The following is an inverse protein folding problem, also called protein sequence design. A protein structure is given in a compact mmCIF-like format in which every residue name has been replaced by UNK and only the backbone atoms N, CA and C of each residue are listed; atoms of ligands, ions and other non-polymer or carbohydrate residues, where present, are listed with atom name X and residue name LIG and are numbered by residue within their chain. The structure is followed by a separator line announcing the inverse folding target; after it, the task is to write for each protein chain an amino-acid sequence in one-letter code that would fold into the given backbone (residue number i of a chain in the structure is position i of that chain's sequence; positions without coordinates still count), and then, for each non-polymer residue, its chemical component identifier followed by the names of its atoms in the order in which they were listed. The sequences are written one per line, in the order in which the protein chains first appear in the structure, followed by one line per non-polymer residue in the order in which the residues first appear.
data_IF_015631347026
#
_entry.id   IF_015631347026
#
_cell.length_a   1.000
_cell.length_b   1.000
_cell.length_c   1.000
_cell.angle_alpha   90.00
_cell.angle_beta   90.00
_cell.angle_gamma   90.00
#
_symmetry.space_group_name_H-M   'P 1'
#
loop_
_entity.id
_entity.type
_entity.pdbx_description
1 polymer ?
#
# COMPACT_ATOMS: atom_id res chain seq x y z
N UNK A 1 25.20 -12.19 -7.76
CA UNK A 1 26.74 -13.43 -8.33
C UNK A 1 25.85 -14.46 -8.61
N UNK A 2 26.41 -15.32 -9.82
CA UNK A 2 26.18 -16.34 -10.42
C UNK A 2 27.08 -17.19 -9.99
N UNK A 3 26.89 -18.48 -9.54
CA UNK A 3 27.69 -19.60 -9.21
C UNK A 3 27.35 -20.97 -9.82
N UNK A 4 27.27 -21.04 -11.13
CA UNK A 4 26.53 -22.02 -11.73
C UNK A 4 24.81 -22.22 -11.67
N UNK A 5 24.04 -23.19 -11.08
CA UNK A 5 22.66 -22.74 -10.38
C UNK A 5 22.16 -22.51 -9.25
N UNK A 6 23.06 -21.60 -8.80
CA UNK A 6 23.22 -20.98 -7.60
C UNK A 6 23.13 -19.20 -7.71
N UNK A 7 21.90 -18.64 -7.44
CA UNK A 7 22.26 -17.66 -7.50
C UNK A 7 21.71 -16.52 -6.31
N UNK A 8 22.71 -15.51 -6.48
CA UNK A 8 22.64 -14.53 -4.68
C UNK A 8 22.62 -13.36 -5.06
N UNK A 9 21.26 -13.05 -4.76
CA UNK A 9 20.20 -11.85 -4.54
C UNK A 9 20.92 -10.76 -3.77
N UNK A 10 20.47 -9.63 -4.15
CA UNK A 10 21.00 -8.73 -2.77
C UNK A 10 20.17 -7.71 -2.18
N UNK A 11 18.87 -8.52 -2.37
CA UNK A 11 17.37 -8.35 -1.74
C UNK A 11 17.01 -9.33 -0.56
N UNK A 12 16.42 -9.21 0.11
CA UNK A 12 15.69 -10.18 0.71
C UNK A 12 14.35 -10.57 0.08
N UNK A 13 14.15 -12.37 -0.30
CA UNK A 13 13.19 -12.69 -1.03
C UNK A 13 11.69 -12.68 -0.24
N UNK A 14 10.83 -11.22 0.07
CA UNK A 14 9.40 -11.36 1.11
C UNK A 14 8.12 -12.48 0.56
N UNK A 15 8.57 -13.48 -0.60
CA UNK A 15 7.58 -14.01 -0.15
C UNK A 15 8.70 -15.64 -0.82
N UNK A 16 7.79 -17.01 -0.34
CA UNK A 16 8.12 -18.14 -0.94
C UNK A 16 8.12 -18.48 -2.07
N UNK A 17 9.02 -18.97 -2.95
CA UNK A 17 8.80 -19.43 -4.04
C UNK A 17 9.33 -20.63 -4.24
N UNK A 18 8.04 -22.01 -4.12
CA UNK A 18 8.11 -22.83 -4.45
C UNK A 18 7.62 -24.14 -5.50
N UNK A 19 8.72 -24.63 -6.17
CA UNK A 19 7.91 -25.50 -6.67
C UNK A 19 6.55 -25.82 -7.14
N UNK A 20 5.94 -26.27 -5.87
CA UNK A 20 4.84 -27.00 -5.39
C UNK A 20 3.76 -26.04 -6.74
N UNK A 21 3.93 -24.87 -6.11
CA UNK A 21 3.08 -23.40 -6.44
C UNK A 21 3.14 -23.19 -7.96
N UNK A 22 4.41 -23.65 -8.55
CA UNK A 22 4.34 -23.53 -9.70
C UNK A 22 6.08 -22.55 -9.77
N UNK A 23 6.62 -22.73 -8.98
CA UNK A 23 8.37 -21.89 -9.15
C UNK A 23 8.16 -20.54 -9.11
N UNK A 24 9.07 -20.23 -10.02
CA UNK A 24 9.81 -18.79 -10.58
C UNK A 24 10.74 -18.92 -11.40
N UNK A 25 10.68 -17.83 -12.04
CA UNK A 25 11.64 -17.44 -13.49
C UNK A 25 12.45 -16.38 -13.15
N UNK A 26 13.29 -16.32 -13.74
CA UNK A 26 14.46 -15.15 -13.75
C UNK A 26 14.48 -14.95 -15.21
N UNK A 27 14.66 -13.40 -15.00
CA UNK A 27 15.15 -12.80 -16.74
C UNK A 27 16.12 -12.13 -16.96
N UNK A 28 16.97 -11.88 -17.59
CA UNK A 28 17.76 -10.68 -17.77
C UNK A 28 17.19 -10.11 -17.80
N UNK A 29 18.03 -8.51 -17.64
CA UNK A 29 17.04 -7.27 -18.35
C UNK A 29 18.28 -6.29 -17.97
N UNK A 30 18.12 -5.59 -19.13
CA UNK A 30 18.94 -4.69 -18.98
C UNK A 30 18.23 -2.85 -19.32
N UNK A 31 18.28 -1.87 -18.69
CA UNK A 31 18.00 -1.10 -18.80
C UNK A 31 18.86 0.26 -19.11
N UNK A 32 19.21 0.58 -19.95
CA UNK A 32 20.61 1.91 -19.68
C UNK A 32 20.13 2.70 -19.97
N UNK A 33 18.70 3.16 -20.22
CA UNK A 33 18.12 4.62 -19.87
C UNK A 33 17.98 5.00 -18.01
N UNK A 34 17.83 3.88 -17.61
CA UNK A 34 17.39 3.92 -16.22
C UNK A 34 18.21 4.89 -15.39
N UNK A 35 17.39 6.19 -15.12
CA UNK A 35 17.85 7.38 -14.44
C UNK A 35 18.01 6.79 -12.71
N UNK A 36 18.90 7.09 -11.77
CA UNK A 36 19.33 7.00 -10.64
C UNK A 36 19.99 7.97 -10.10
N UNK A 37 20.17 7.82 -8.37
CA UNK A 37 20.41 8.84 -7.95
C UNK A 37 20.12 9.97 -7.47
N UNK A 38 18.37 9.87 -7.79
CA UNK A 38 17.77 11.10 -8.04
C UNK A 38 17.11 11.64 -6.75
N UNK A 39 17.13 13.17 -6.35
CA UNK A 39 17.32 13.67 -4.97
C UNK A 39 16.46 14.61 -5.13
N UNK A 40 15.28 15.29 -4.22
CA UNK A 40 14.40 16.17 -3.91
C UNK A 40 14.45 16.63 -2.59
N UNK A 41 14.56 17.83 -1.88
CA UNK A 41 15.20 18.46 -0.70
C UNK A 41 14.89 19.67 -0.40
N UNK A 42 14.09 20.11 0.92
CA UNK A 42 14.00 20.84 1.06
C UNK A 42 13.14 22.27 0.23
N UNK A 43 11.86 21.58 0.73
CA UNK A 43 10.59 22.14 -0.71
C UNK A 43 9.36 21.64 -0.06
N UNK A 44 8.19 23.14 0.61
CA UNK A 44 7.68 22.99 0.52
C UNK A 44 6.50 23.58 -0.41
N UNK A 45 5.68 22.74 -1.20
CA UNK A 45 4.43 22.96 -2.26
C UNK A 45 3.10 23.36 -1.29
N UNK A 46 2.87 24.08 -2.11
CA UNK A 46 1.71 24.67 -1.88
C UNK A 46 0.48 24.86 -2.82
N UNK A 47 -0.46 23.82 -3.41
CA UNK A 47 -1.45 24.36 -4.19
C UNK A 47 -2.97 25.54 -3.74
N UNK A 48 -2.60 26.25 -4.91
CA UNK A 48 -3.75 26.74 -5.22
C UNK A 48 -4.97 25.91 -5.73
N UNK A 49 -6.37 25.98 -5.15
CA UNK A 49 -7.47 25.46 -5.45
C UNK A 49 -8.47 26.21 -5.47
N UNK A 50 -10.14 25.62 -5.57
CA UNK A 50 -10.96 27.00 -5.95
C UNK A 50 -11.82 26.40 -4.82
N UNK A 51 -11.91 27.30 -3.10
CA UNK A 51 -12.70 27.06 -2.32
C UNK A 51 -14.23 27.15 -2.03
N UNK A 52 -14.64 27.37 -3.34
CA UNK A 52 -15.81 27.16 -3.35
C UNK A 52 -16.61 25.99 -4.00
N UNK A 53 -16.07 24.49 -4.28
CA UNK A 53 -16.15 23.72 -4.03
C UNK A 53 -15.90 22.63 -3.06
N UNK A 54 -17.01 22.82 -2.51
CA UNK A 54 -17.56 21.52 -1.31
C UNK A 54 -18.05 20.71 -1.72
N UNK A 55 -17.74 19.56 -1.10
CA UNK A 55 -18.73 18.19 -0.71
C UNK A 55 -19.00 17.91 0.52
N UNK A 56 -20.41 17.38 0.61
CA UNK A 56 -20.86 17.02 2.28
C UNK A 56 -20.47 15.62 2.21
N UNK A 57 -19.91 14.59 1.18
CA UNK A 57 -20.46 13.33 1.16
C UNK A 57 -18.79 12.56 1.77
N UNK A 58 -18.52 11.49 2.39
CA UNK A 58 -17.48 10.80 2.06
C UNK A 58 -17.72 9.15 2.32
N UNK A 59 -16.78 8.99 1.13
CA UNK A 59 -17.56 6.96 0.65
C UNK A 59 -18.87 7.04 0.71
N UNK A 60 -19.55 7.88 0.30
CA UNK A 60 -20.97 7.70 0.31
C UNK A 60 -21.89 8.32 1.56
N UNK A 61 -21.21 8.41 2.59
CA UNK A 61 -21.46 9.00 3.56
C UNK A 61 -21.98 10.32 3.97
N UNK A 62 -22.84 11.26 4.71
CA UNK A 62 -22.78 12.39 4.41
C UNK A 62 -22.17 13.00 5.74
N UNK A 63 -21.20 13.63 6.06
CA UNK A 63 -20.46 14.37 6.66
C UNK A 63 -20.34 15.78 6.87
N UNK A 64 -19.65 16.42 7.56
CA UNK A 64 -19.25 18.36 7.28
C UNK A 64 -18.79 18.47 6.51
N UNK A 65 -19.20 19.53 5.69
CA UNK A 65 -18.77 20.06 4.64
C UNK A 65 -17.30 20.37 4.46
N UNK A 66 -16.84 20.31 3.68
CA UNK A 66 -15.00 20.09 3.59
C UNK A 66 -14.78 20.29 1.60
N UNK A 67 -13.49 20.78 1.42
CA UNK A 67 -13.36 21.74 0.49
C UNK A 67 -12.84 20.10 -0.18
N UNK A 68 -12.80 20.32 -1.74
CA UNK A 68 -13.39 19.09 -2.99
C UNK A 68 -12.66 19.01 -4.52
N UNK A 69 -12.13 20.12 -4.60
CA UNK A 69 -11.79 20.84 -5.60
C UNK A 69 -10.87 20.00 -5.91
N UNK A 70 -10.69 19.23 -7.37
CA UNK A 70 -9.76 18.05 -8.05
C UNK A 70 -9.16 18.89 -8.77
N UNK A 71 -9.48 20.14 -9.38
CA UNK A 71 -8.82 20.72 -10.55
C UNK A 71 -7.58 21.25 -10.12
N UNK A 72 -6.35 20.77 -9.33
CA UNK A 72 -5.00 21.37 -8.92
C UNK A 72 -3.98 20.57 -8.76
N UNK A 73 -3.48 20.53 -7.91
CA UNK A 73 -2.37 19.74 -8.46
C UNK A 73 -2.34 18.37 -7.52
N UNK A 74 -2.23 17.56 -8.20
CA UNK A 74 -2.83 15.69 -7.05
C UNK A 74 -1.63 15.48 -6.45
N UNK A 75 0.03 15.60 -7.29
CA UNK A 75 1.18 14.72 -6.57
C UNK A 75 2.14 15.80 -6.15
N UNK A 76 2.94 15.86 -5.07
CA UNK A 76 3.85 16.29 -5.10
C UNK A 76 5.85 15.82 -6.03
N UNK A 77 5.69 14.50 -5.02
CA UNK A 77 6.89 13.65 -5.52
C UNK A 77 6.00 12.49 -6.11
N UNK A 78 6.90 12.14 -7.35
CA UNK A 78 6.66 10.89 -7.74
C UNK A 78 8.01 10.43 -8.49
N UNK A 79 8.49 8.80 -8.03
CA UNK A 79 9.75 8.08 -8.03
C UNK A 79 9.22 7.08 -8.74
N UNK A 80 9.53 6.56 -10.07
CA UNK A 80 9.93 5.37 -10.85
C UNK A 80 10.94 4.67 -10.49
N UNK A 81 12.41 4.96 -10.34
CA UNK A 81 14.17 4.53 -9.77
C UNK A 81 14.40 4.54 -9.08
N UNK A 82 15.54 4.44 -8.69
CA UNK A 82 17.06 5.20 -7.63
C UNK A 82 16.61 6.48 -7.24
N UNK A 83 16.23 6.32 -5.85
CA UNK A 83 15.77 7.88 -5.49
C UNK A 83 15.71 8.29 -3.93
N UNK A 84 15.88 9.68 -3.82
CA UNK A 84 15.46 9.83 -2.37
C UNK A 84 14.55 11.32 -2.25
N UNK A 85 13.91 11.29 -1.30
CA UNK A 85 13.16 12.40 -0.75
C UNK A 85 13.85 12.54 0.38
N UNK A 86 13.95 14.19 1.02
CA UNK A 86 14.35 14.43 2.20
C UNK A 86 14.11 15.70 2.54
N UNK A 87 13.20 15.84 3.89
CA UNK A 87 12.63 17.38 4.42
C UNK A 87 11.63 18.07 3.03
N UNK A 88 10.44 17.35 3.09
CA UNK A 88 9.90 17.90 2.09
C UNK A 88 8.39 17.84 2.34
N UNK A 89 7.42 19.15 2.15
CA UNK A 89 5.78 19.58 2.89
C UNK A 89 5.29 19.43 1.68
N UNK A 90 4.20 19.47 1.76
CA UNK A 90 2.77 19.91 0.98
C UNK A 90 1.63 20.06 1.48
N UNK A 91 0.79 21.26 0.80
CA UNK A 91 -0.73 21.38 1.07
C UNK A 91 -1.51 21.28 0.24
N UNK A 92 -2.89 21.22 0.53
CA UNK A 92 -3.65 20.86 -0.70
C UNK A 92 -3.72 20.16 -1.70
N UNK A 93 -2.95 18.85 -1.76
CA UNK A 93 -2.74 18.22 -2.25
C UNK A 93 -4.11 17.25 -2.46
N UNK A 94 -4.13 16.42 -4.27
CA UNK A 94 -5.63 15.74 -4.37
C UNK A 94 -5.47 14.49 -3.92
N UNK A 95 -4.02 13.88 -4.07
CA UNK A 95 -3.47 12.53 -4.15
C UNK A 95 -2.54 11.99 -3.09
N UNK A 96 -1.70 12.98 -3.17
CA UNK A 96 -0.11 12.17 -2.41
C UNK A 96 0.79 13.23 -2.28
N UNK A 97 1.57 13.07 -1.03
CA UNK A 97 3.03 13.68 -1.10
C UNK A 97 3.64 12.69 -1.92
N UNK A 98 4.17 11.65 -1.91
CA UNK A 98 5.13 10.88 -2.48
C UNK A 98 4.27 9.85 -3.22
N UNK A 99 4.59 9.79 -4.67
CA UNK A 99 3.99 8.18 -4.99
C UNK A 99 5.65 7.74 -5.11
N UNK A 100 5.26 6.84 -5.25
CA UNK A 100 6.50 5.50 -5.50
C UNK A 100 5.56 4.36 -6.74
N UNK A 101 6.25 4.72 -7.96
CA UNK A 101 5.92 3.73 -8.82
C UNK A 101 6.56 2.70 -9.30
N UNK A 102 5.72 1.94 -9.76
CA UNK A 102 6.32 0.73 -10.31
C UNK A 102 7.72 -0.06 -10.21
N UNK A 103 8.47 0.84 -11.14
CA UNK A 103 9.83 0.63 -11.29
C UNK A 103 10.70 1.48 -10.40
N UNK A 104 10.02 2.15 -9.17
CA UNK A 104 10.66 2.59 -8.06
C UNK A 104 11.79 1.11 -7.17
N UNK A 105 12.70 1.41 -6.50
CA UNK A 105 13.49 0.61 -6.70
C UNK A 105 14.59 1.30 -5.37
N UNK A 106 15.08 0.85 -4.11
CA UNK A 106 15.95 1.66 -3.87
C UNK A 106 15.88 2.93 -3.01
N UNK A 107 14.48 2.97 -2.86
CA UNK A 107 13.94 4.67 -2.63
C UNK A 107 13.86 4.65 -0.94
N UNK A 108 14.24 5.90 -0.57
CA UNK A 108 14.97 6.65 1.05
C UNK A 108 13.52 7.84 0.62
N UNK A 109 12.39 7.99 1.92
CA UNK A 109 11.38 9.39 1.23
C UNK A 109 11.79 9.65 3.05
N UNK A 110 12.32 10.76 3.47
CA UNK A 110 12.43 10.90 5.52
C UNK A 110 11.98 12.22 5.39
N UNK A 111 11.59 12.45 6.86
CA UNK A 111 11.23 13.57 6.75
C UNK A 111 10.09 14.38 6.02
N UNK A 112 9.16 13.43 5.55
CA UNK A 112 8.19 14.01 4.65
C UNK A 112 6.97 14.25 5.58
N UNK A 113 5.92 15.49 5.30
CA UNK A 113 4.91 16.23 5.83
C UNK A 113 3.51 16.62 4.58
N UNK A 114 2.78 16.00 4.63
CA UNK A 114 1.22 16.90 4.01
C UNK A 114 0.09 16.97 5.18
N UNK A 115 -0.79 17.70 4.75
CA UNK A 115 -1.68 17.95 5.65
C UNK A 115 -3.05 19.00 4.60
N UNK A 116 -4.05 18.91 5.20
CA UNK A 116 -5.06 19.85 4.54
C UNK A 116 -5.46 19.41 2.68
N UNK A 117 -5.58 17.85 2.59
CA UNK A 117 -5.92 17.59 1.29
C UNK A 117 -7.14 18.04 0.75
N UNK A 118 -7.34 18.29 -0.44
CA UNK A 118 -8.34 18.74 -0.75
C UNK A 118 -8.76 18.04 -2.27
N UNK A 119 -9.94 17.51 -2.02
CA UNK A 119 -10.45 16.46 -3.00
C UNK A 119 -11.60 15.85 -2.76
N UNK A 120 -12.65 15.28 -3.47
CA UNK A 120 -13.27 14.23 -2.84
C UNK A 120 -12.64 13.32 -2.01
N UNK A 121 -13.21 12.45 -0.69
CA UNK A 121 -12.78 11.70 -0.34
C UNK A 121 -13.85 10.32 -0.17
N UNK A 122 -13.10 9.51 -1.88
CA UNK A 122 -13.76 8.44 -1.93
C UNK A 122 -12.51 7.78 -3.07
N UNK A 123 -12.88 6.30 -3.34
CA UNK A 123 -12.05 5.56 -4.13
C UNK A 123 -10.53 5.72 -4.44
N UNK A 124 -9.76 6.20 -5.69
CA UNK A 124 -8.47 6.30 -5.31
C UNK A 124 -8.01 7.90 -4.89
N UNK A 125 -8.24 8.42 -3.92
CA UNK A 125 -7.70 9.51 -3.89
C UNK A 125 -6.95 9.48 -1.61
N UNK A 126 -5.98 10.65 -2.18
CA UNK A 126 -5.81 10.75 -0.85
C UNK A 126 -4.61 9.94 0.42
N UNK A 127 -3.59 9.57 -0.88
CA UNK A 127 -2.72 8.21 -0.54
C UNK A 127 -1.80 8.92 -0.36
N UNK A 128 -1.38 9.29 1.36
CA UNK A 128 -0.26 10.35 1.28
C UNK A 128 1.32 9.41 0.73
N UNK A 129 1.18 8.67 1.40
CA UNK A 129 2.08 7.86 0.63
C UNK A 129 1.86 6.67 0.27
N UNK A 130 1.75 7.17 -1.38
CA UNK A 130 1.87 5.57 -2.15
C UNK A 130 2.71 4.77 -3.11
N UNK A 131 2.95 3.61 -2.50
CA UNK A 131 4.25 2.61 -2.59
C UNK A 131 2.96 1.51 -3.78
N UNK A 132 3.94 1.44 -5.06
CA UNK A 132 3.58 0.57 -5.75
C UNK A 132 5.10 -0.27 -6.15
N UNK A 133 6.55 0.31 -5.57
CA UNK A 133 7.58 -0.30 -5.85
C UNK A 133 8.29 -1.07 -4.89
N UNK A 134 9.61 -1.47 -4.86
CA UNK A 134 9.82 -2.26 -3.63
C UNK A 134 11.11 -1.60 -3.17
N UNK A 135 11.66 -2.30 -2.33
CA UNK A 135 12.86 -1.81 -1.06
C UNK A 135 12.77 -0.31 -0.86
N UNK A 136 11.50 -0.20 -0.37
CA UNK A 136 11.57 1.64 -0.28
C UNK A 136 12.18 1.46 1.42
N UNK A 137 12.36 2.49 2.08
CA UNK A 137 12.57 3.24 3.24
C UNK A 137 11.66 4.44 3.22
N UNK A 138 10.31 4.85 4.13
CA UNK A 138 9.81 5.77 4.39
C UNK A 138 9.98 5.92 6.33
N UNK A 139 10.76 7.24 6.38
CA UNK A 139 11.18 7.75 7.46
C UNK A 139 10.23 8.98 8.40
N UNK A 140 10.06 8.75 9.47
CA UNK A 140 9.61 10.19 10.20
C UNK A 140 8.70 10.89 9.07
N UNK A 141 8.11 9.91 8.19
CA UNK A 141 6.56 10.66 7.69
C UNK A 141 5.52 11.12 8.75
N UNK A 142 4.57 12.25 8.32
CA UNK A 142 3.70 12.67 8.75
C UNK A 142 2.62 13.19 7.79
N UNK A 143 1.18 12.58 8.39
CA UNK A 143 0.12 13.37 7.50
C UNK A 143 -0.84 13.57 7.88
N UNK A 144 -1.48 14.72 7.73
CA UNK A 144 -3.10 14.94 8.28
C UNK A 144 -4.14 15.02 7.57
N UNK A 145 -5.46 14.47 7.34
CA UNK A 145 -6.44 14.37 6.59
C UNK A 145 -6.54 13.54 5.39
N UNK A 146 -5.78 12.40 5.42
CA UNK A 146 -5.46 11.49 4.28
C UNK A 146 -6.45 10.61 4.80
N UNK A 147 -7.04 9.70 3.40
CA UNK A 147 -7.70 8.52 3.28
C UNK A 147 -6.94 7.45 3.52
N UNK A 148 -5.90 7.26 2.73
CA UNK A 148 -4.94 6.00 3.46
C UNK A 148 -3.78 6.22 3.44
N UNK A 149 -3.28 6.69 4.62
CA UNK A 149 -1.78 7.27 5.33
C UNK A 149 -0.52 6.56 4.36
N UNK A 150 -0.21 5.90 4.80
CA UNK A 150 0.49 4.99 4.33
C UNK A 150 0.17 3.76 2.93
N UNK A 151 -0.31 3.90 2.06
CA UNK A 151 -1.15 3.18 0.77
C UNK A 151 -0.18 2.16 -0.12
N UNK A 152 0.04 0.58 0.26
CA UNK A 152 0.43 -0.18 -0.47
C UNK A 152 -0.26 -0.27 -1.67
N UNK A 153 -0.17 -0.51 -3.33
CA UNK A 153 -1.56 -0.64 -4.20
C UNK A 153 -1.14 -2.01 -4.77
N UNK A 154 -1.28 -2.22 -5.83
CA UNK A 154 -1.60 -3.68 -6.06
C UNK A 154 -0.36 -4.46 -7.08
N UNK A 155 -0.05 -5.68 -6.30
CA UNK A 155 0.68 -6.52 -6.82
C UNK A 155 2.43 -6.12 -6.64
N UNK A 156 2.56 -5.73 -4.98
CA UNK A 156 4.09 -4.74 -5.10
C UNK A 156 4.67 -5.77 -4.17
N UNK A 157 5.81 -6.08 -4.83
CA UNK A 157 7.36 -6.29 -3.75
C UNK A 157 7.33 -5.77 -2.65
N UNK A 158 7.98 -6.67 -1.93
CA UNK A 158 8.78 -6.04 -0.77
C UNK A 158 10.31 -6.18 -0.96
N UNK A 159 10.92 -5.62 0.11
CA UNK A 159 10.58 -5.24 1.73
C UNK A 159 10.02 -3.57 1.79
N UNK A 160 9.17 -3.37 2.07
CA UNK A 160 8.56 -1.48 1.70
C UNK A 160 8.62 -1.50 3.58
N UNK A 161 9.22 -0.56 4.28
CA UNK A 161 9.34 -0.06 5.36
C UNK A 161 8.69 0.93 6.20
N UNK A 162 7.86 1.63 6.71
CA UNK A 162 7.46 3.05 7.44
C UNK A 162 8.02 3.11 8.65
N UNK A 163 8.87 3.89 8.85
CA UNK A 163 9.44 3.96 10.38
C UNK A 163 9.08 5.24 10.71
N UNK A 164 9.06 5.37 12.19
CA UNK A 164 9.08 6.87 13.03
C UNK A 164 7.72 7.96 12.97
N UNK A 165 7.14 7.56 11.76
CA UNK A 165 6.52 8.63 11.61
C UNK A 165 4.39 8.29 12.44
N UNK A 166 3.35 8.92 11.58
CA UNK A 166 2.21 8.61 11.61
C UNK A 166 0.95 9.44 11.24
N UNK A 167 0.00 9.41 11.06
CA UNK A 167 -0.53 10.00 10.62
C UNK A 167 -2.32 10.28 11.35
N UNK A 168 -2.79 11.26 11.19
CA UNK A 168 -3.86 11.91 12.29
C UNK A 168 -4.92 12.34 11.18
N UNK A 169 -6.14 12.17 11.63
CA UNK A 169 -7.75 13.03 11.15
C UNK A 169 -7.58 12.05 10.05
N UNK A 170 -7.28 10.94 9.76
CA UNK A 170 -7.44 10.05 8.71
C UNK A 170 -8.90 9.47 8.72
N UNK A 171 -9.17 9.61 7.29
CA UNK A 171 -10.48 9.04 6.85
C UNK A 171 -10.88 7.57 6.78
N UNK A 172 -9.45 6.48 6.49
CA UNK A 172 -9.55 5.07 6.80
C UNK A 172 -7.73 4.74 7.37
N UNK A 173 -7.72 3.41 7.18
CA UNK A 173 -6.66 2.75 7.84
C UNK A 173 -5.72 2.64 7.06
N UNK A 174 -4.35 3.00 7.13
CA UNK A 174 -3.05 2.67 6.44
C UNK A 174 -2.71 0.86 6.21
N UNK A 175 -2.54 0.61 5.40
CA UNK A 175 -2.41 -0.57 4.77
C UNK A 175 -2.01 -1.07 3.14
N UNK A 176 -1.49 -2.21 3.17
CA UNK A 176 -1.85 -3.35 1.70
C UNK A 176 -3.29 -3.23 1.22
N UNK A 177 -3.37 -2.35 0.40
CA UNK A 177 -5.02 -1.44 -0.44
C UNK A 177 -5.15 -2.93 -1.49
N UNK A 178 -4.47 -3.51 -2.10
CA UNK A 178 -5.27 -4.44 -3.12
C UNK A 178 -4.39 -5.44 -3.59
N UNK A 179 -5.26 -6.57 -3.73
CA UNK A 179 -4.65 -8.21 -4.59
C UNK A 179 -3.71 -8.78 -4.25
N UNK A 180 -2.35 -8.02 -3.74
CA UNK A 180 -1.30 -8.73 -3.42
C UNK A 180 -0.09 -7.78 -2.75
N UNK A 181 0.54 -7.73 -1.51
CA UNK A 181 1.89 -7.03 -0.71
C UNK A 181 2.20 -7.90 -0.30
N UNK A 182 3.73 -8.04 -0.21
CA UNK A 182 4.97 -8.39 0.78
C UNK A 182 5.72 -8.14 1.31
N UNK A 183 6.45 -8.41 2.55
CA UNK A 183 7.30 -7.76 3.00
C UNK A 183 7.47 -6.21 3.47
N UNK A 184 6.13 -6.23 4.09
CA UNK A 184 5.94 -4.47 4.91
C UNK A 184 6.22 -4.55 5.86
N UNK A 185 6.97 -3.74 7.24
CA UNK A 185 7.04 -3.54 8.24
C UNK A 185 6.82 -2.06 8.30
N UNK A 186 5.88 -1.80 9.28
CA UNK A 186 5.52 -0.40 10.03
C UNK A 186 6.02 -1.07 11.53
N UNK A 187 7.23 0.19 11.82
CA UNK A 187 7.95 -0.19 13.16
C UNK A 187 7.76 1.21 13.83
N UNK A 188 7.35 1.49 14.87
CA UNK A 188 6.91 2.57 15.42
C UNK A 188 5.96 3.93 14.92
N UNK A 189 5.03 3.24 14.48
CA UNK A 189 4.15 4.19 13.44
C UNK A 189 2.93 4.94 14.49
N UNK A 190 2.67 5.87 14.55
CA UNK A 190 1.27 6.05 15.09
C UNK A 190 0.39 6.24 13.89
N UNK A 191 -0.62 5.20 13.77
CA UNK A 191 -1.59 5.24 12.50
C UNK A 191 -2.31 3.93 12.60
N UNK A 192 -3.91 4.15 12.03
CA UNK A 192 -4.33 3.21 12.21
C UNK A 192 -4.50 2.30 10.94
N UNK A 193 -3.66 1.25 11.72
CA UNK A 193 -2.66 0.29 10.45
C UNK A 193 -4.22 -0.74 10.63
N UNK A 194 -4.23 -1.70 9.22
CA UNK A 194 -4.96 -2.78 8.80
C UNK A 194 -4.18 -3.43 7.93
N UNK A 195 -3.71 -4.87 8.11
CA UNK A 195 -3.30 -6.00 7.29
C UNK A 195 -4.29 -7.26 7.30
N UNK A 196 -5.07 -7.22 6.42
CA UNK A 196 -6.47 -7.96 6.10
C UNK A 196 -6.54 -8.39 4.55
N UNK A 197 -7.44 -9.97 4.62
CA UNK A 197 -7.93 -10.13 3.83
C UNK A 197 -9.37 -9.32 3.64
N UNK A 198 -9.70 -8.12 2.61
CA UNK A 198 -10.66 -7.25 2.11
C UNK A 198 -11.79 -8.25 1.61
N UNK A 199 -11.31 -9.18 1.03
CA UNK A 199 -12.72 -10.38 0.85
C UNK A 199 -12.70 -9.78 -0.78
N UNK A 200 -14.29 -9.57 -0.42
CA UNK A 200 -14.84 -8.75 -1.95
C UNK A 200 -15.12 -7.25 -2.30
N UNK A 201 -14.35 -6.66 -1.57
CA UNK A 201 -14.67 -5.07 -1.41
C UNK A 201 -13.77 -4.56 -2.68
N UNK A 202 -14.09 -3.78 -3.38
CA UNK A 202 -14.09 -2.42 -4.50
C UNK A 202 -13.60 -3.44 -5.67
N UNK A 203 -12.49 -3.17 -6.52
CA UNK A 203 -12.37 -3.43 -7.49
C UNK A 203 -10.76 -4.82 -7.26
N UNK A 204 -10.96 -5.38 -6.43
CA UNK A 204 -10.02 -6.80 -6.40
C UNK A 204 -9.12 -6.35 -4.95
N UNK A 205 -9.40 -5.93 -3.61
CA UNK A 205 -8.93 -5.62 -2.96
C UNK A 205 -8.47 -6.92 -2.46
N UNK A 206 -9.45 -7.89 -2.02
CA UNK A 206 -8.97 -9.82 -1.53
C UNK A 206 -8.18 -9.47 -0.51
N UNK A 207 -7.28 -10.42 -0.13
CA UNK A 207 -5.75 -10.87 0.12
C UNK A 207 -4.90 -9.79 0.42
N UNK A 208 -4.82 -8.32 1.11
CA UNK A 208 -3.80 -7.52 0.55
C UNK A 208 -2.54 -7.50 0.81
N UNK A 209 -2.07 -8.39 1.89
CA UNK A 209 -0.75 -8.14 2.56
C UNK A 209 -0.30 -9.59 3.11
N UNK A 210 0.56 -10.16 2.88
CA UNK A 210 1.56 -11.03 3.02
C UNK A 210 2.82 -11.11 3.35
N UNK A 211 3.54 -11.91 4.71
CA UNK A 211 4.65 -11.68 5.92
C UNK A 211 4.73 -9.99 5.91
N UNK A 212 3.53 -9.46 6.87
CA UNK A 212 3.87 -8.19 7.12
C UNK A 212 4.02 -7.75 8.81
N UNK A 213 4.84 -6.98 9.38
CA UNK A 213 4.56 -6.59 10.54
C UNK A 213 4.21 -5.49 10.83
N UNK A 214 3.53 -5.46 11.51
CA UNK A 214 3.33 -3.82 12.95
C UNK A 214 3.91 -3.94 14.08
N UNK A 215 5.55 -3.25 14.30
CA UNK A 215 6.06 -3.29 15.30
C UNK A 215 5.86 -2.31 16.15
N UNK A 216 5.93 -2.28 17.25
CA UNK A 216 6.13 -0.96 18.19
C UNK A 216 4.91 0.59 17.45
N UNK A 217 4.17 -0.13 17.04
CA UNK A 217 2.96 0.82 16.66
C UNK A 217 1.94 1.19 17.15
N UNK A 218 1.39 2.24 16.99
CA UNK A 218 -0.21 2.66 18.11
C UNK A 218 -0.99 2.90 17.00
N UNK A 219 -2.33 2.93 17.23
CA UNK A 219 -3.36 3.63 16.46
C UNK A 219 -3.64 4.47 17.46
N UNK A 220 -3.72 5.79 16.94
CA UNK A 220 -4.49 6.91 17.87
C UNK A 220 -5.78 6.39 16.93
N UNK A 221 -7.12 6.38 17.85
CA UNK A 221 -8.32 6.34 16.96
C UNK A 221 -8.77 8.63 17.36
N UNK A 222 -9.36 9.41 15.91
CA UNK A 222 -9.82 10.65 16.27
C UNK A 222 -11.27 9.91 16.53
N UNK A 223 -11.54 9.54 17.97
CA UNK A 223 -12.80 9.45 18.13
C UNK A 223 -13.49 10.96 18.36
N UNK A 224 -13.91 11.49 16.55
CA UNK A 224 -14.83 12.74 16.83
C UNK A 224 -16.07 11.96 17.10
N UNK A 225 -16.07 12.09 18.69
CA UNK A 225 -17.51 11.77 19.23
C UNK A 225 -18.85 12.87 18.68
N UNK A 226 -19.70 11.98 17.99
CA UNK A 226 -20.89 12.45 16.86
C UNK A 226 -21.64 12.42 18.63
N UNK A 227 -22.22 13.47 18.94
CA UNK A 227 -23.57 13.83 20.07
C UNK A 227 -24.45 13.63 18.80
N UNK A 228 -25.09 12.68 18.80
CA UNK A 228 -26.69 12.41 18.46
C UNK A 228 -27.31 13.61 18.77
N UNK A 229 -27.89 14.26 17.52
CA UNK A 229 -28.90 15.20 17.64
C UNK A 229 -30.14 14.76 18.56
N UNK A 230 -30.87 15.22 19.75
CA UNK A 230 -32.10 14.84 19.91
C UNK A 230 -33.13 14.71 19.43
N UNK A 231 -33.76 13.46 18.91
CA UNK A 231 -34.62 12.99 18.08
C UNK A 231 -35.82 12.28 18.66
N UNK A 232 -36.71 12.79 19.19
CA UNK A 232 -37.87 12.24 20.03
C UNK A 232 -37.94 10.81 20.07
N UNK A 233 -38.38 10.51 21.31
CA UNK A 233 -38.42 8.78 21.37
C UNK A 233 -39.99 8.16 20.53
N UNK A 234 -40.23 7.53 19.92
CA UNK A 234 -40.76 6.02 19.53
C UNK A 234 -40.60 4.88 18.90
N UNK A 235 -40.90 3.93 19.35
CA UNK A 235 -40.13 2.62 19.78
C UNK A 235 -40.36 2.10 18.74
N UNK A 236 -38.78 1.46 17.99
CA UNK A 236 -38.83 -0.17 17.43
C UNK A 236 -37.30 -0.37 17.31
N UNK A 237 -37.03 -1.78 18.03
CA UNK A 237 -35.85 -2.46 18.22
C UNK A 237 -35.46 -2.59 16.59
N UNK A 238 -34.46 -1.66 16.38
CA UNK A 238 -33.73 -2.13 14.85
C UNK A 238 -32.46 -2.97 15.46
N UNK A 239 -32.18 -4.51 15.28
CA UNK A 239 -30.71 -4.92 15.30
C UNK A 239 -29.88 -4.40 14.20
N UNK A 240 -28.65 -4.35 14.50
CA UNK A 240 -27.68 -3.88 13.22
C UNK A 240 -26.89 -2.89 13.66
N UNK A 241 -25.86 -2.53 13.69
CA UNK A 241 -25.10 -1.92 13.18
C UNK A 241 -23.34 -2.66 13.82
N UNK A 242 -22.27 -3.05 12.27
CA UNK A 242 -21.59 -3.86 11.94
C UNK A 242 -20.40 -2.90 12.79
N UNK A 243 -19.43 -3.43 13.49
CA UNK A 243 -18.54 -3.10 14.24
C UNK A 243 -17.08 -3.07 13.24
N UNK A 244 -17.57 -2.25 12.93
CA UNK A 244 -15.87 -1.84 12.14
C UNK A 244 -14.82 -0.41 13.13
N UNK A 245 -14.59 -0.74 13.81
CA UNK A 245 -13.45 -0.29 14.77
C UNK A 245 -12.64 -2.04 15.42
N UNK A 246 -12.20 -2.73 15.36
CA UNK A 246 -11.13 -3.71 15.39
C UNK A 246 -9.69 -2.88 14.79
N UNK A 247 -9.47 -1.81 14.72
CA UNK A 247 -8.11 -1.48 14.80
C UNK A 247 -7.12 -2.37 16.21
N UNK A 248 -6.08 -2.51 16.00
CA UNK A 248 -5.41 -3.63 16.82
C UNK A 248 -4.77 -2.74 18.26
N UNK A 249 -6.15 -2.37 18.63
CA UNK A 249 -6.14 -1.54 19.85
C UNK A 249 -6.35 -2.99 21.06
N UNK A 250 -4.78 -3.02 22.04
CA UNK A 250 -4.94 -3.74 22.78
C UNK A 250 -5.69 -3.43 23.90
N UNK A 251 -6.50 -3.80 24.19
CA UNK A 251 -7.60 -3.99 25.47
C UNK A 251 -7.11 -4.80 26.37
N UNK A 252 -6.26 -4.78 27.79
CA UNK A 252 -5.93 -5.33 28.75
C UNK A 252 -7.50 -5.26 29.61
N UNK A 253 -8.31 -6.10 29.73
CA UNK A 253 -9.15 -6.26 30.12
C UNK A 253 -8.56 -7.14 31.59
N UNK A 254 -8.42 -6.61 32.68
CA UNK A 254 -8.21 -6.89 34.53
C UNK A 254 -9.16 -7.20 35.00
N UNK A 255 -10.24 -8.23 35.21
CA UNK A 255 -11.04 -8.57 36.05
C UNK A 255 -10.38 -8.63 37.65
N UNK A 256 -10.34 -7.88 38.25
CA UNK A 256 -9.63 -8.59 40.03
C UNK A 256 -10.82 -7.28 40.62
N UNK A 257 -10.90 -8.10 42.02
CA UNK A 257 -11.85 -7.23 43.06
C UNK A 257 -11.15 -6.26 44.02
N UNK A 258 -11.48 -5.48 44.80
CA UNK A 258 -10.88 -4.29 45.51
C UNK A 258 -9.68 -5.28 46.27
N UNK A 259 -8.88 -4.11 47.12
CA UNK A 259 -7.66 -4.53 47.77
C UNK A 259 -6.85 -3.64 47.20
N UNK A 260 -6.57 -2.22 48.20
CA UNK A 260 -5.12 -1.86 48.99
C UNK A 260 -4.33 -1.31 47.82
N UNK A 261 -3.42 -0.32 48.34
CA UNK A 261 -2.18 0.51 47.45
C UNK A 261 -0.89 -0.14 47.25
N UNK A 262 -0.12 -0.10 46.10
CA UNK A 262 0.66 -0.02 46.27
C UNK A 262 1.46 0.25 44.68
N UNK A 263 2.14 1.44 44.76
CA UNK A 263 2.45 2.28 43.78
C UNK A 263 3.86 1.46 42.45
N UNK A 264 3.27 0.89 41.76
CA UNK A 264 4.08 0.33 40.48
C UNK A 264 4.02 1.02 39.88
N UNK A 265 5.12 1.51 38.71
CA UNK A 265 5.34 1.95 37.66
C UNK A 265 5.06 1.20 36.31
N UNK A 266 4.18 1.78 35.81
CA UNK A 266 3.40 0.88 34.05
C UNK A 266 4.77 0.65 33.40
N UNK A 267 5.46 -0.52 33.45
CA UNK A 267 6.12 -1.08 32.18
C UNK A 267 4.94 -1.25 30.98
N UNK A 268 5.45 -0.30 29.79
CA UNK A 268 4.94 -0.25 28.76
C UNK A 268 5.14 -1.80 28.29
N UNK A 269 4.66 -2.65 28.10
CA UNK A 269 4.71 -4.28 27.22
C UNK A 269 4.85 -3.44 25.43
N UNK A 270 5.44 -3.60 24.81
CA UNK A 270 6.11 -3.12 23.19
C UNK A 270 5.44 -5.09 22.77
N UNK A 271 4.46 -4.65 21.74
CA UNK A 271 4.06 -6.19 21.06
C UNK A 271 4.18 -5.71 20.00
N UNK A 272 4.64 -6.92 19.10
CA UNK A 272 4.23 -7.26 17.65
C UNK A 272 3.09 -7.57 17.34
N UNK A 273 2.27 -7.09 15.95
CA UNK A 273 1.23 -7.76 15.32
C UNK A 273 1.79 -8.56 13.63
N UNK A 274 1.78 -9.90 13.90
CA UNK A 274 2.69 -10.06 12.63
C UNK A 274 1.29 -10.55 11.64
N UNK A 275 1.44 -10.41 10.54
CA UNK A 275 0.32 -11.15 9.51
C UNK A 275 1.28 -12.06 8.67
N UNK A 276 1.41 -13.43 8.86
CA UNK A 276 1.78 -13.91 7.95
C UNK A 276 0.38 -14.86 7.19
N UNK A 277 0.73 -15.25 6.07
CA UNK A 277 -0.46 -16.06 5.57
C UNK A 277 0.80 -17.26 5.96
N UNK A 278 0.39 -17.94 6.84
CA UNK A 278 1.16 -19.22 7.61
C UNK A 278 0.88 -20.24 7.03
N UNK A 279 0.99 -21.33 5.75
CA UNK A 279 1.19 -22.69 5.38
C UNK A 279 2.11 -23.11 6.50
N UNK A 280 2.55 -24.27 6.94
CA UNK A 280 2.97 -24.64 7.93
C UNK A 280 3.69 -26.20 6.89
N UNK A 281 4.98 -25.51 6.42
CA UNK A 281 6.36 -26.62 6.03
C UNK A 281 7.44 -26.25 7.11
N UNK A 282 8.30 -27.20 7.15
CA UNK A 282 8.98 -27.62 8.08
C UNK A 282 10.47 -26.28 7.91
N UNK A 283 10.76 -26.06 8.81
CA UNK A 283 12.36 -25.52 8.65
C UNK A 283 13.38 -26.50 7.61
N UNK A 284 13.65 -26.22 6.36
CA UNK A 284 14.72 -26.49 6.29
C UNK A 284 16.02 -25.10 5.93
N UNK A 285 17.23 -24.86 6.19
CA UNK A 285 18.02 -24.10 5.08
C UNK A 285 18.39 -24.41 4.11
N UNK A 286 18.34 -23.55 2.92
CA UNK A 286 17.83 -23.68 1.87
C UNK A 286 19.18 -23.34 0.86
N UNK A 287 19.72 -24.71 0.69
CA UNK A 287 21.43 -25.13 -0.12
C UNK A 287 20.72 -25.38 -1.40
N UNK A 288 20.46 -25.01 -2.55
CA UNK A 288 19.69 -25.28 -3.97
C UNK A 288 21.19 -26.18 -4.54
N UNK A 289 20.75 -27.00 -4.61
CA UNK A 289 21.78 -28.12 -5.14
C UNK A 289 20.64 -28.56 -6.54
N UNK A 290 21.00 -27.84 -7.98
CA UNK A 290 20.64 -28.50 -9.66
C UNK A 290 21.07 -29.60 -9.71
N UNK A 291 20.33 -30.69 -9.74
CA UNK A 291 20.97 -31.37 -10.41
C UNK A 291 20.75 -31.47 -12.09
N UNK A 292 21.69 -32.07 -12.85
CA UNK A 292 22.08 -32.00 -14.13
C UNK A 292 21.11 -32.77 -14.78
N UNK A 293 21.01 -32.49 -15.99
CA UNK A 293 20.69 -33.52 -17.11
C UNK A 293 21.17 -32.93 -18.43
N UNK A 294 22.37 -33.18 -19.08
CA UNK A 294 22.77 -32.30 -20.46
C UNK A 294 21.79 -33.25 -21.36
N UNK A 295 21.86 -32.28 -22.52
CA UNK A 295 22.25 -32.41 -23.71
C UNK A 295 22.93 -31.59 -24.27
N UNK A 296 23.78 -31.91 -25.54
CA UNK A 296 24.27 -31.58 -25.93
C UNK A 296 24.73 -30.26 -26.54
N UNK A 297 26.02 -29.53 -26.82
CA UNK A 297 26.61 -28.10 -27.53
C UNK A 297 26.52 -28.63 -28.82
N UNK A 298 26.05 -27.27 -29.14
CA UNK A 298 25.85 -27.04 -30.30
C UNK A 298 24.59 -26.11 -30.98
N UNK A 299 24.70 -24.78 -30.92
CA UNK A 299 24.35 -23.66 -31.58
C UNK A 299 23.78 -22.52 -30.98
N UNK A 300 25.16 -21.90 -31.02
CA UNK A 300 24.53 -20.32 -30.87
C UNK A 300 25.44 -19.35 -32.58
N UNK A 301 24.64 -19.22 -32.82
CA UNK A 301 25.05 -18.56 -33.85
C UNK A 301 25.41 -17.10 -33.92
N UNK A 302 26.23 -16.77 -34.48
CA UNK A 302 26.52 -15.08 -34.29
C UNK A 302 25.85 -14.73 -34.96
N UNK A 303 24.83 -13.52 -34.57
CA UNK A 303 23.93 -12.22 -35.21
C UNK A 303 24.89 -10.86 -35.68
N UNK A 304 24.84 -10.48 -36.86
CA UNK A 304 26.39 -9.49 -37.20
C UNK A 304 25.91 -8.20 -36.59
N UNK A 305 26.11 -7.23 -35.96
CA UNK A 305 26.22 -6.27 -35.71
C UNK A 305 26.49 -4.93 -37.17
N UNK A 306 25.16 -4.58 -37.26
CA UNK A 306 24.81 -3.39 -38.13
C UNK A 306 23.95 -2.25 -37.74
N UNK A 307 23.87 -0.90 -37.39
CA UNK A 307 22.75 -0.58 -37.47
C UNK A 307 22.05 0.23 -38.18
N UNK A 308 20.66 -0.13 -37.71
CA UNK A 308 19.48 -0.15 -38.58
C UNK A 308 19.24 1.29 -39.21
N UNK A 309 18.44 2.03 -40.56
CA UNK A 309 18.46 3.56 -40.37
C UNK A 309 16.97 3.95 -39.76
N UNK A 310 17.25 5.56 -38.93
CA UNK A 310 16.09 5.99 -38.69
C UNK A 310 15.18 6.11 -39.65
N UNK A 311 13.96 5.77 -39.51
CA UNK A 311 12.52 6.28 -39.77
C UNK A 311 11.58 7.27 -39.44
N UNK A 312 11.81 8.60 -39.57
CA UNK A 312 10.95 9.21 -38.90
C UNK A 312 9.02 9.22 -38.75
N UNK A 313 8.32 8.41 -37.78
CA UNK A 313 6.96 8.74 -37.84
C UNK A 313 6.47 10.16 -38.02
N UNK A 314 5.16 10.55 -38.32
CA UNK A 314 4.70 11.77 -37.72
C UNK A 314 4.39 11.97 -37.02
N UNK A 315 4.37 13.14 -36.98
CA UNK A 315 4.06 14.72 -35.67
C UNK A 315 2.60 14.33 -35.28
N UNK A 316 2.60 13.96 -33.87
CA UNK A 316 1.10 13.75 -33.37
C UNK A 316 1.27 15.16 -32.40
N UNK A 317 0.57 16.68 -33.01
CA UNK A 317 0.03 17.26 -32.13
C UNK A 317 -1.31 16.56 -31.69
N UNK A 318 -1.68 17.25 -30.55
CA UNK A 318 -3.10 16.87 -29.40
C UNK A 318 -3.04 15.48 -29.18
N UNK A 319 -3.05 15.45 -27.81
CA UNK A 319 -3.89 14.12 -26.85
C UNK A 319 -4.80 14.33 -26.06
N UNK A 320 -5.85 14.84 -26.24
CA UNK A 320 -7.24 14.99 -25.21
C UNK A 320 -6.50 14.61 -23.61
N UNK A 321 -6.51 15.21 -22.44
CA UNK A 321 -6.38 14.51 -21.13
C UNK A 321 -7.66 13.98 -20.26
N UNK A 322 -8.20 13.44 -21.54
CA UNK A 322 -9.25 11.96 -20.80
C UNK A 322 -8.84 10.32 -20.66
N UNK A 323 -8.83 9.50 -19.69
CA UNK A 323 -8.78 8.63 -20.16
C UNK A 323 -7.71 7.48 -18.92
N UNK A 324 -8.27 7.01 -17.63
CA UNK A 324 -8.00 6.16 -16.93
C UNK A 324 -9.60 5.33 -16.54
N UNK A 325 -10.52 5.86 -17.21
CA UNK A 325 -12.19 5.14 -16.91
C UNK A 325 -11.65 2.99 -16.53
N UNK A 326 -11.58 2.99 -15.41
CA UNK A 326 -11.82 1.59 -15.30
C UNK A 326 -12.88 0.98 -15.96
N UNK A 327 -12.38 -0.60 -17.08
CA UNK A 327 -12.96 -0.85 -17.59
C UNK A 327 -14.56 -1.79 -16.26
N UNK A 328 -15.58 -1.14 -16.69
CA UNK A 328 -16.86 -1.82 -15.99
C UNK A 328 -16.58 -3.45 -16.31
N UNK A 329 -16.79 -3.71 -15.26
CA UNK A 329 -16.74 -5.85 -15.64
C UNK A 329 -18.18 -6.67 -15.78
N UNK A 330 -18.28 -6.88 -16.99
CA UNK A 330 -19.72 -7.06 -17.73
C UNK A 330 -19.97 -8.65 -16.56
N UNK A 331 -21.35 -8.23 -16.36
CA UNK A 331 -22.23 -9.44 -15.78
C UNK A 331 -21.90 -10.80 -16.57
N UNK A 332 -21.10 -12.03 -16.01
CA UNK A 332 -21.31 -13.24 -16.34
C UNK A 332 -22.56 -14.00 -15.78
N UNK A 333 -23.02 -14.16 -16.94
CA UNK A 333 -24.71 -15.15 -16.08
C UNK A 333 -23.59 -16.66 -15.27
N UNK A 334 -25.02 -16.53 -13.72
CA UNK A 334 -24.76 -17.69 -13.18
C UNK A 334 -25.61 -19.38 -14.33
N UNK A 335 -24.66 -19.73 -14.70
CA UNK A 335 -24.92 -21.34 -14.92
C UNK A 335 -25.06 -22.20 -13.85
N UNK A 336 -25.59 -23.32 -13.58
CA UNK A 336 -26.20 -23.86 -12.35
C UNK A 336 -25.53 -25.24 -12.19
N UNK A 337 -25.52 -25.69 -11.01
CA UNK A 337 -25.33 -26.70 -10.61
C UNK A 337 -26.07 -27.78 -11.68
N UNK A 338 -25.37 -28.73 -12.25
CA UNK A 338 -25.91 -29.84 -12.81
C UNK A 338 -25.52 -31.25 -11.80
N UNK A 339 -25.66 -31.31 -11.02
CA UNK A 339 -26.06 -32.94 -9.92
C UNK A 339 -26.20 -33.83 -11.21
N UNK A 340 -25.63 -34.96 -11.61
CA UNK A 340 -25.84 -36.92 -12.00
C UNK A 340 -25.27 -36.99 -10.55
N UNK A 341 -26.31 -38.40 -10.46
CA UNK A 341 -26.73 -39.69 -11.49
C UNK A 341 -27.93 -40.40 -11.12
N UNK A 342 -28.45 -40.72 -11.84
CA UNK A 342 -29.14 -42.22 -11.97
C UNK A 342 -29.76 -42.69 -10.47
N UNK A 343 -31.09 -43.67 -10.37
CA UNK A 343 -31.38 -44.19 -11.28
C UNK A 343 -33.31 -43.95 -11.32
#
# INVERSE_FOLDING_TARGET
MVDGNVITVDAPLTNAIERRWGGGSMIPYTDPGRISEVGVEGILAVSDFDPSVIDTKMDNVETDPYYADEEHIERFVVFDNDAWARDIAARHLVYSLVQLGRGAKWVTVRDGTASEFVSVITRGRRYGYDVQGQLTLVENARLESARHGYAVTSRVPGPNVWTGGGTTNDFNTSEPHHRWSTGGLFDNVDARISIMDRAWLGSGHGWAGANYVAWNTRARSPCRRRRPRRTTRSGTAARSAPAWCRACTTHGRDHAASGTSSSRAKRSSRRACIASSSWTGSRSSLSLVVGQTHPSRDSWAEVPKEPLPWRAGPDRRERDPAGWAEHEAVPVPATGYLTERTM
#
